data_IF_346875307508
#
_entry.id   IF_346875307508
#
_cell.length_a   1.000
_cell.length_b   1.000
_cell.length_c   1.000
_cell.angle_alpha   90.00
_cell.angle_beta   90.00
_cell.angle_gamma   90.00
#
_symmetry.space_group_name_H-M   'P 1'
#
loop_
_entity.id
_entity.type
_entity.pdbx_description
1 polymer ?
#
# COMPACT_ATOMS: atom_id res chain seq x y z
N UNK A 1 53.89 -7.14 15.28
CA UNK A 1 52.48 -7.45 14.63
C UNK A 1 51.68 -8.25 14.44
N UNK A 2 51.18 -8.37 15.99
CA UNK A 2 50.38 -9.57 16.08
C UNK A 2 49.61 -9.99 15.27
N UNK A 3 49.89 -11.22 14.40
CA UNK A 3 48.32 -11.94 13.58
C UNK A 3 47.58 -12.31 14.26
N UNK A 4 46.80 -11.71 13.96
CA UNK A 4 45.02 -12.02 14.84
C UNK A 4 44.80 -13.75 14.33
N UNK A 5 44.51 -14.33 15.45
CA UNK A 5 44.07 -15.68 15.06
C UNK A 5 43.37 -16.11 14.22
N UNK A 6 43.29 -17.09 13.14
CA UNK A 6 41.96 -17.53 12.11
C UNK A 6 40.37 -17.07 13.17
N UNK A 7 40.31 -17.47 14.33
CA UNK A 7 38.95 -17.48 14.98
C UNK A 7 38.58 -15.84 15.19
N UNK A 8 39.69 -15.17 15.23
CA UNK A 8 39.09 -13.73 15.50
C UNK A 8 39.07 -13.02 14.47
N UNK A 9 39.69 -13.74 12.75
CA UNK A 9 39.05 -13.23 11.95
C UNK A 9 38.12 -13.84 11.24
N UNK A 10 37.50 -14.58 11.97
CA UNK A 10 36.03 -15.51 11.44
C UNK A 10 35.56 -14.62 12.06
N UNK A 11 35.25 -13.61 13.28
CA UNK A 11 34.74 -13.46 13.97
C UNK A 11 34.15 -12.18 13.64
N UNK A 12 35.25 -11.53 12.93
CA UNK A 12 35.48 -9.95 12.32
C UNK A 12 34.79 -10.14 11.34
N UNK A 13 34.92 -11.13 10.21
CA UNK A 13 34.06 -11.25 8.85
C UNK A 13 32.73 -11.39 9.65
N UNK A 14 32.09 -11.85 10.27
CA UNK A 14 30.94 -12.25 10.59
C UNK A 14 30.04 -11.08 11.28
N UNK A 15 30.59 -10.34 11.94
CA UNK A 15 30.24 -8.78 12.40
C UNK A 15 30.29 -7.82 11.46
N UNK A 16 31.22 -7.80 10.57
CA UNK A 16 31.32 -7.27 9.16
C UNK A 16 29.58 -7.68 8.30
N UNK A 17 29.31 -8.76 8.52
CA UNK A 17 28.27 -9.29 7.48
C UNK A 17 27.43 -9.45 8.11
N UNK A 18 27.47 -9.31 9.26
CA UNK A 18 25.83 -8.69 9.96
C UNK A 18 25.52 -7.10 10.04
N UNK A 19 26.71 -6.51 10.14
CA UNK A 19 26.77 -4.74 10.13
C UNK A 19 25.90 -4.62 8.87
N UNK A 20 26.38 -5.26 7.62
CA UNK A 20 26.22 -4.99 6.28
C UNK A 20 24.28 -5.67 6.14
N UNK A 21 24.54 -6.87 6.45
CA UNK A 21 23.24 -6.97 6.24
C UNK A 21 21.72 -6.16 7.12
N UNK A 22 22.25 -5.71 8.64
CA UNK A 22 21.23 -4.71 9.21
C UNK A 22 21.09 -3.92 8.16
N UNK A 23 22.11 -2.97 7.46
CA UNK A 23 22.30 -1.64 6.53
C UNK A 23 21.25 -2.08 5.31
N UNK A 24 21.49 -3.46 4.71
CA UNK A 24 20.40 -4.08 3.72
C UNK A 24 19.16 -3.64 3.87
N UNK A 25 19.16 -4.41 5.08
CA UNK A 25 17.14 -4.19 6.04
C UNK A 25 16.63 -2.88 6.23
N UNK A 26 17.47 -2.16 6.76
CA UNK A 26 16.90 -0.95 7.04
C UNK A 26 16.98 -0.10 5.59
N UNK A 27 17.61 -0.17 4.50
CA UNK A 27 17.40 0.42 3.08
C UNK A 27 16.13 -0.40 2.05
N UNK A 28 15.97 -2.00 3.12
CA UNK A 28 14.80 -2.23 1.99
C UNK A 28 13.26 -1.74 2.52
N UNK A 29 13.24 -1.96 4.03
CA UNK A 29 11.94 -0.98 4.64
C UNK A 29 11.93 0.27 4.21
N UNK A 30 13.05 0.86 3.61
CA UNK A 30 12.87 2.68 3.85
C UNK A 30 12.53 2.76 2.30
N UNK A 31 12.88 1.92 1.67
CA UNK A 31 12.44 1.50 0.21
C UNK A 31 11.03 1.21 -0.08
N UNK A 32 10.24 0.26 0.65
CA UNK A 32 9.25 -0.13 0.58
C UNK A 32 8.19 0.60 1.49
N UNK A 33 8.50 1.32 2.69
CA UNK A 33 7.91 2.46 3.30
C UNK A 33 7.39 3.72 1.92
N UNK A 34 8.55 4.20 1.56
CA UNK A 34 8.71 5.30 0.26
C UNK A 34 7.14 4.80 -0.73
N UNK A 35 7.59 3.59 -1.38
CA UNK A 35 6.63 3.11 -2.03
C UNK A 35 5.37 3.00 -1.76
N UNK A 36 5.32 2.48 -0.87
CA UNK A 36 3.48 2.54 -0.05
C UNK A 36 3.16 3.80 0.11
N UNK A 37 3.79 4.66 1.11
CA UNK A 37 3.30 6.21 0.53
C UNK A 37 3.19 6.84 -0.57
N UNK A 38 4.10 6.65 -1.58
CA UNK A 38 3.76 7.36 -2.97
C UNK A 38 2.49 6.53 -3.58
N UNK A 39 2.56 5.22 -3.46
CA UNK A 39 1.09 4.76 -4.19
C UNK A 39 -0.16 5.12 -3.59
N UNK A 40 -0.41 5.31 -2.07
CA UNK A 40 -1.28 5.67 -1.41
C UNK A 40 -1.64 6.97 -1.77
N UNK A 41 -0.32 7.96 -1.74
CA UNK A 41 -0.42 9.75 -1.69
C UNK A 41 -1.04 9.46 -3.47
N UNK A 42 -0.46 8.87 -4.51
CA UNK A 42 -1.15 8.86 -5.92
C UNK A 42 -2.61 8.33 -5.78
N UNK A 43 -3.11 7.32 -5.02
CA UNK A 43 -4.48 6.85 -5.31
C UNK A 43 -5.68 7.82 -4.50
N UNK A 44 -4.79 8.31 -3.35
CA UNK A 44 -5.84 9.67 -2.60
C UNK A 44 -6.11 10.74 -3.46
N UNK A 45 -4.96 11.41 -4.37
CA UNK A 45 -4.77 12.53 -5.42
C UNK A 45 -5.58 12.41 -6.58
N UNK A 46 -6.17 11.05 -6.31
CA UNK A 46 -6.70 10.58 -8.00
C UNK A 46 -8.38 10.65 -7.38
N UNK A 47 -8.57 10.19 -6.19
CA UNK A 47 -9.33 10.25 -5.66
C UNK A 47 -10.23 11.87 -5.64
N UNK A 48 -9.59 12.72 -5.15
CA UNK A 48 -9.83 13.91 -4.52
C UNK A 48 -10.33 14.73 -5.91
N UNK A 49 -9.25 14.62 -7.01
CA UNK A 49 -9.09 15.45 -8.33
C UNK A 49 -9.72 14.83 -9.57
N UNK A 50 -9.53 13.50 -9.60
CA UNK A 50 -10.07 12.91 -10.98
C UNK A 50 -12.02 12.30 -10.91
N UNK A 51 -12.43 13.14 -10.57
CA UNK A 51 -13.84 12.85 -10.95
C UNK A 51 -14.63 12.31 -11.86
N UNK A 52 -13.76 12.16 -13.12
CA UNK A 52 -14.49 11.97 -14.78
C UNK A 52 -13.99 10.60 -15.23
N UNK A 53 -15.28 9.52 -14.52
CA UNK A 53 -15.63 8.54 -15.63
C UNK A 53 -15.07 7.26 -15.92
N UNK A 54 -13.89 6.50 -15.35
CA UNK A 54 -13.97 5.08 -15.01
C UNK A 54 -13.09 5.13 -14.20
N UNK A 55 -11.70 5.51 -13.88
CA UNK A 55 -10.75 5.18 -12.79
C UNK A 55 -11.35 5.63 -11.56
N UNK A 56 -11.70 6.51 -11.42
CA UNK A 56 -12.42 6.72 -10.07
C UNK A 56 -13.79 6.57 -9.18
N UNK A 57 -14.48 6.64 -9.97
CA UNK A 57 -15.93 5.47 -9.68
C UNK A 57 -15.26 3.56 -9.03
N UNK A 58 -14.81 3.52 -10.05
CA UNK A 58 -14.41 1.93 -10.05
C UNK A 58 -13.48 1.72 -8.74
N UNK A 59 -12.48 2.22 -8.57
CA UNK A 59 -11.45 2.60 -7.77
C UNK A 59 -11.80 2.52 -6.62
N UNK A 60 -12.83 3.92 -6.64
CA UNK A 60 -13.05 4.54 -5.21
C UNK A 60 -14.32 3.13 -4.54
N UNK A 61 -15.24 2.40 -4.86
CA UNK A 61 -16.28 1.43 -4.83
C UNK A 61 -15.27 0.29 -4.75
N UNK A 62 -14.17 -0.31 -5.57
CA UNK A 62 -13.25 -1.32 -4.97
C UNK A 62 -12.90 -0.85 -3.66
N UNK A 63 -12.32 0.55 -3.20
CA UNK A 63 -11.30 0.64 -2.11
C UNK A 63 -12.26 0.38 -1.15
N UNK A 64 -13.96 1.02 -1.01
CA UNK A 64 -14.60 0.92 -0.23
C UNK A 64 -15.11 -0.44 0.50
N UNK A 65 -14.76 -1.90 -0.89
CA UNK A 65 -15.00 -2.79 -0.42
C UNK A 65 -13.93 -3.53 0.30
N UNK A 66 -12.43 -3.75 -0.17
CA UNK A 66 -11.45 -4.18 0.20
C UNK A 66 -10.93 -3.71 1.10
N UNK A 67 -10.96 -2.05 1.62
CA UNK A 67 -10.22 -1.05 2.43
C UNK A 67 -10.25 -2.29 3.84
N UNK A 68 -11.40 -1.84 4.45
CA UNK A 68 -12.14 -2.60 5.38
C UNK A 68 -11.63 -4.11 5.76
N UNK A 69 -11.70 -4.70 4.81
CA UNK A 69 -10.83 -5.85 4.93
C UNK A 69 -9.78 -5.99 5.44
N UNK A 70 -9.22 -5.56 4.61
CA UNK A 70 -7.29 -5.07 4.75
C UNK A 70 -7.14 -4.59 6.26
N UNK A 71 -7.58 -3.92 6.71
CA UNK A 71 -7.45 -2.93 7.76
C UNK A 71 -8.33 -3.47 9.13
N UNK A 72 -7.27 -3.94 9.83
CA UNK A 72 -7.63 -4.97 10.96
C UNK A 72 -7.36 -4.27 12.48
N UNK A 73 -7.22 -2.90 12.49
CA UNK A 73 -7.47 -2.22 14.03
C UNK A 73 -8.36 -0.89 13.41
N UNK A 74 -9.10 -0.66 14.55
CA UNK A 74 -10.35 0.31 14.50
C UNK A 74 -9.70 1.62 13.98
N UNK A 75 -8.63 1.88 15.13
CA UNK A 75 -7.82 3.28 14.87
C UNK A 75 -7.54 3.74 13.43
N UNK A 76 -7.05 2.73 12.96
CA UNK A 76 -6.79 2.64 11.16
C UNK A 76 -8.06 2.66 10.24
N UNK A 77 -9.43 2.29 10.36
CA UNK A 77 -10.30 2.52 9.74
C UNK A 77 -11.30 4.28 10.14
N UNK A 78 -10.68 4.80 11.12
CA UNK A 78 -11.43 6.02 11.43
C UNK A 78 -10.39 7.05 10.96
N UNK A 79 -9.67 7.13 9.83
CA UNK A 79 -8.63 7.65 9.59
C UNK A 79 -8.83 7.52 8.05
N UNK A 80 -9.92 6.74 7.57
CA UNK A 80 -10.51 6.74 6.12
C UNK A 80 -11.54 6.96 5.86
N UNK A 81 -12.29 7.28 7.16
CA UNK A 81 -14.37 7.53 7.26
C UNK A 81 -14.27 8.05 6.02
N UNK A 82 -14.27 9.45 5.87
CA UNK A 82 -14.32 9.57 4.51
C UNK A 82 -14.42 9.54 3.10
N UNK A 83 -13.58 8.37 3.03
CA UNK A 83 -13.99 7.51 1.63
C UNK A 83 -14.25 6.47 1.99
N UNK A 84 -14.75 5.81 3.24
CA UNK A 84 -15.95 4.63 3.36
C UNK A 84 -17.20 5.06 3.34
N UNK A 85 -17.69 6.37 3.73
CA UNK A 85 -18.74 6.57 3.39
C UNK A 85 -19.26 6.55 1.56
N UNK A 86 -20.13 6.28 1.70
CA UNK A 86 -21.13 6.34 0.46
C UNK A 86 -21.14 7.98 0.23
N UNK A 87 -20.85 8.69 -0.89
CA UNK A 87 -21.08 10.07 -1.11
C UNK A 87 -22.44 9.77 -1.92
N UNK A 88 -23.31 10.91 -2.00
CA UNK A 88 -24.95 10.66 -2.51
C UNK A 88 -24.44 10.13 -3.81
N UNK A 89 -23.37 10.90 -4.77
CA UNK A 89 -23.40 10.77 -6.33
C UNK A 89 -22.41 9.58 -6.95
N UNK A 90 -22.01 9.06 -6.06
CA UNK A 90 -21.18 7.57 -6.62
C UNK A 90 -21.68 6.65 -7.73
N UNK A 91 -21.72 6.51 -8.76
CA UNK A 91 -22.41 5.45 -9.86
C UNK A 91 -22.49 4.61 -9.48
N UNK A 92 -23.44 4.05 -8.59
CA UNK A 92 -23.92 2.54 -8.09
C UNK A 92 -23.45 1.44 -9.47
N UNK A 93 -22.08 0.52 -9.15
CA UNK A 93 -21.58 -0.06 -9.96
C UNK A 93 -22.75 -1.30 -10.20
N UNK A 94 -24.06 -1.07 -10.22
CA UNK A 94 -25.06 -1.36 -10.69
C UNK A 94 -26.52 -1.69 -11.62
N UNK A 95 -25.95 -1.81 -12.40
CA UNK A 95 -27.14 -1.79 -14.12
C UNK A 95 -25.56 -2.29 -15.19
N UNK A 96 -25.26 -3.20 -14.91
CA UNK A 96 -24.31 -3.54 -16.45
C UNK A 96 -25.44 -4.82 -16.42
N UNK A 97 -26.64 -5.02 -17.19
CA UNK A 97 -27.30 -6.06 -17.76
C UNK A 97 -28.85 -6.09 -17.24
N UNK A 98 -28.70 -5.78 -18.71
CA UNK A 98 -30.15 -5.84 -19.37
C UNK A 98 -30.58 -4.83 -20.48
N UNK A 99 -29.68 -5.12 -21.46
CA UNK A 99 -30.17 -5.37 -23.00
C UNK A 99 -31.17 -6.16 -23.46
N UNK A 100 -32.14 -6.12 -22.99
CA UNK A 100 -33.75 -7.33 -23.60
C UNK A 100 -33.55 -6.63 -24.94
N UNK A 101 -33.38 -7.62 -26.02
CA UNK A 101 -34.60 -8.05 -26.95
C UNK A 101 -35.83 -7.63 -27.37
N UNK A 102 -36.41 -7.63 -28.09
CA UNK A 102 -37.87 -6.55 -28.41
C UNK A 102 -38.10 -4.91 -28.93
N UNK A 103 -38.20 -4.82 -29.66
CA UNK A 103 -39.02 -5.24 -31.18
C UNK A 103 -37.93 -5.34 -32.50
#
# INVERSE_FOLDING_TARGET
>A
MARKTIGERLAQLEAQRKTLQIRLSKQERAIDTRRKVLIGALVLHRLENDRDVQIGGGLAAWLRSELPKFLTRDGDRDLFDDLLEPRPHDPSLGNVGSGSAVL
#
